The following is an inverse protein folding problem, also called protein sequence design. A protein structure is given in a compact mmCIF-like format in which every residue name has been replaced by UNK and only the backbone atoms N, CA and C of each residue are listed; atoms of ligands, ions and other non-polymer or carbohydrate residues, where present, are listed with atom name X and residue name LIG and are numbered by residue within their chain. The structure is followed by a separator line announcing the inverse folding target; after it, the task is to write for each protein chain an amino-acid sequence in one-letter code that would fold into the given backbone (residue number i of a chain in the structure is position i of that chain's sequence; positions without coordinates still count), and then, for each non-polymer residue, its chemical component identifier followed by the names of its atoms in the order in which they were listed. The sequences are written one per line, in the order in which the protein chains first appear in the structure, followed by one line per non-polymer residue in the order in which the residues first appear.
data_IF_942393729935
#
_entry.id   IF_942393729935
#
_cell.length_a   1.000
_cell.length_b   1.000
_cell.length_c   1.000
_cell.angle_alpha   90.00
_cell.angle_beta   90.00
_cell.angle_gamma   90.00
#
_symmetry.space_group_name_H-M   'P 1'
#
loop_
_entity.id
_entity.type
_entity.pdbx_description
1 polymer ?
#
# COMPACT_ATOMS: atom_id res chain seq x y z
N UNK A 1 -7.79 3.66 -18.72
CA UNK A 1 -8.88 3.36 -18.88
C UNK A 1 -9.17 3.13 -20.47
N UNK A 2 -10.36 2.31 -20.98
CA UNK A 2 -10.83 1.86 -22.10
C UNK A 2 -12.55 2.34 -22.57
N UNK A 3 -12.80 2.70 -23.44
CA UNK A 3 -14.03 3.09 -23.70
C UNK A 3 -14.35 3.04 -25.03
N UNK A 4 -15.75 2.71 -25.34
CA UNK A 4 -16.49 2.75 -26.66
C UNK A 4 -17.79 3.74 -26.86
N UNK A 5 -18.59 3.51 -27.61
CA UNK A 5 -20.13 3.63 -27.30
C UNK A 5 -21.25 3.46 -26.61
N UNK A 6 -20.68 2.50 -25.45
CA UNK A 6 -21.56 2.26 -24.73
C UNK A 6 -21.34 2.40 -23.06
N UNK A 7 -19.50 3.06 -23.23
CA UNK A 7 -19.05 3.73 -21.77
C UNK A 7 -18.19 3.83 -21.48
N UNK A 8 -17.57 3.84 -20.34
CA UNK A 8 -15.69 3.86 -20.05
C UNK A 8 -15.34 3.09 -19.19
N UNK A 9 -14.61 2.21 -19.09
CA UNK A 9 -14.13 0.85 -18.09
C UNK A 9 -13.59 1.49 -16.82
N UNK A 10 -13.91 1.31 -15.96
CA UNK A 10 -12.79 1.35 -14.89
C UNK A 10 -11.31 2.20 -14.92
N UNK A 11 -10.99 2.71 -14.37
CA UNK A 11 -9.45 2.78 -14.28
C UNK A 11 -8.80 1.85 -14.12
N UNK A 12 -7.26 1.91 -14.94
CA UNK A 12 -6.46 0.81 -14.71
C UNK A 12 -5.60 1.13 -13.35
N UNK A 13 -4.96 0.59 -13.06
CA UNK A 13 -3.54 0.94 -11.97
C UNK A 13 -2.87 2.01 -12.93
N UNK A 14 -2.65 3.12 -11.75
CA UNK A 14 -1.56 3.82 -12.32
C UNK A 14 0.06 3.24 -12.25
N UNK A 15 0.61 4.10 -13.35
CA UNK A 15 1.95 3.57 -13.63
C UNK A 15 2.82 4.91 -14.15
N UNK A 16 4.34 4.89 -13.15
CA UNK A 16 4.72 6.18 -13.43
C UNK A 16 6.15 5.37 -13.78
N UNK A 17 7.17 6.18 -14.09
CA UNK A 17 8.37 5.70 -14.34
C UNK A 17 9.11 7.29 -15.02
N UNK A 18 10.44 7.47 -15.23
CA UNK A 18 10.86 8.95 -14.59
C UNK A 18 12.56 8.46 -15.12
N UNK A 19 13.06 9.02 -16.05
CA UNK A 19 14.61 8.84 -16.62
C UNK A 19 15.39 9.88 -15.91
N UNK A 20 16.28 9.97 -14.97
CA UNK A 20 16.84 11.25 -14.55
C UNK A 20 18.26 11.84 -15.31
N UNK A 21 18.11 12.51 -16.03
CA UNK A 21 19.31 13.65 -16.64
C UNK A 21 20.90 12.97 -16.36
N UNK A 22 21.05 12.29 -14.85
CA UNK A 22 21.81 12.85 -14.10
C UNK A 22 21.68 11.75 -13.30
N UNK A 23 21.85 9.98 -13.42
CA UNK A 23 21.25 8.98 -12.33
C UNK A 23 22.35 8.78 -11.43
N UNK A 24 21.51 8.64 -10.41
CA UNK A 24 22.20 8.59 -8.98
C UNK A 24 22.26 6.76 -8.93
N UNK A 25 21.42 6.17 -9.44
CA UNK A 25 20.64 4.60 -9.43
C UNK A 25 18.95 4.75 -9.63
N UNK A 26 18.87 3.25 -9.82
CA UNK A 26 17.94 2.89 -10.36
C UNK A 26 16.56 2.43 -9.24
N UNK A 27 15.45 3.22 -9.07
CA UNK A 27 14.62 2.36 -8.00
C UNK A 27 13.48 1.40 -8.62
N UNK A 28 13.07 0.56 -8.36
CA UNK A 28 11.83 -0.62 -8.70
C UNK A 28 10.78 0.36 -7.79
N UNK A 29 9.73 0.86 -8.20
CA UNK A 29 8.41 1.06 -7.26
C UNK A 29 7.71 0.23 -7.25
N UNK A 30 7.02 -0.69 -6.31
CA UNK A 30 6.17 -1.88 -6.32
C UNK A 30 4.88 -1.22 -5.48
N UNK A 31 3.98 -1.40 -6.69
CA UNK A 31 2.40 -1.25 -5.91
C UNK A 31 1.72 -2.71 -5.42
N UNK A 32 1.88 -3.05 -4.41
CA UNK A 32 2.00 -4.23 -3.60
C UNK A 32 0.01 -4.35 -2.88
N UNK A 33 -0.53 -3.60 -3.13
CA UNK A 33 -2.12 -3.48 -2.85
C UNK A 33 -3.15 -4.03 -3.96
N UNK A 34 -3.98 -4.58 -3.90
CA UNK A 34 -4.97 -4.89 -5.37
C UNK A 34 -6.20 -4.28 -5.02
N UNK A 35 -6.41 -4.18 -3.32
CA UNK A 35 -7.72 -3.17 -3.17
C UNK A 35 -7.72 -2.00 -3.40
N UNK A 36 -8.62 -1.19 -3.60
CA UNK A 36 -8.29 0.35 -3.96
C UNK A 36 -9.74 0.86 -3.59
N UNK A 37 -10.32 1.31 -2.88
CA UNK A 37 -11.55 2.21 -2.54
C UNK A 37 -12.02 3.38 -3.93
N UNK A 38 -13.14 2.70 -3.71
CA UNK A 38 -14.03 3.55 -5.20
C UNK A 38 -14.23 5.05 -4.46
N UNK A 39 -14.52 5.73 -5.48
CA UNK A 39 -15.00 7.34 -5.40
C UNK A 39 -16.04 7.80 -4.59
N UNK A 40 -16.52 8.74 -3.63
CA UNK A 40 -17.25 8.58 -2.94
C UNK A 40 -18.39 9.38 -3.46
N UNK A 41 -19.74 8.78 -2.82
CA UNK A 41 -20.72 8.79 -3.78
C UNK A 41 -21.97 9.47 -2.27
N UNK A 42 -23.18 9.75 -3.14
CA UNK A 42 -24.43 9.89 -2.35
C UNK A 42 -25.71 9.38 -2.56
N UNK A 43 -26.41 9.46 -1.99
CA UNK A 43 -28.20 9.73 -1.94
C UNK A 43 -28.93 10.36 -1.26
N UNK A 44 -29.46 10.64 -1.67
CA UNK A 44 -30.38 11.60 -1.21
C UNK A 44 -32.02 11.28 -2.23
N UNK A 45 -33.08 11.98 -1.77
CA UNK A 45 -34.58 11.73 -1.98
C UNK A 45 -34.94 11.74 -3.14
N UNK A 46 -33.43 12.42 -4.14
CA UNK A 46 -33.99 12.72 -5.44
C UNK A 46 -33.04 12.17 -6.31
N UNK A 47 -31.24 12.27 -5.88
CA UNK A 47 -30.51 11.69 -6.61
C UNK A 47 -29.68 10.79 -5.77
N UNK A 48 -29.03 9.63 -6.94
CA UNK A 48 -28.01 8.89 -6.82
C UNK A 48 -26.76 9.24 -7.60
N UNK A 49 -25.78 9.28 -6.68
CA UNK A 49 -24.67 9.40 -7.67
C UNK A 49 -23.02 9.81 -7.29
N UNK A 50 -21.66 9.81 -8.24
CA UNK A 50 -20.76 9.94 -7.53
C UNK A 50 -20.37 11.24 -7.16
N UNK A 51 -19.77 11.45 -5.83
CA UNK A 51 -19.41 12.88 -5.55
C UNK A 51 -17.78 12.96 -6.91
N UNK A 52 -17.58 14.33 -7.71
CA UNK A 52 -17.47 14.34 -9.01
C UNK A 52 -15.63 14.62 -8.72
N UNK A 53 -15.68 15.24 -6.93
CA UNK A 53 -14.19 15.80 -6.63
C UNK A 53 -13.21 14.48 -5.84
N UNK A 54 -14.21 13.82 -5.78
CA UNK A 54 -13.67 12.60 -5.11
C UNK A 54 -12.68 12.00 -5.92
N UNK A 55 -11.52 11.54 -5.32
CA UNK A 55 -10.64 10.89 -6.45
C UNK A 55 -10.46 9.55 -5.42
N UNK A 56 -11.71 8.74 -4.68
CA UNK A 56 -11.41 7.89 -3.99
C UNK A 56 -11.06 7.83 -2.93
N UNK A 57 -10.42 7.17 -2.06
CA UNK A 57 -10.18 6.80 -0.58
C UNK A 57 -9.05 8.13 0.16
N UNK A 58 -8.31 8.24 -0.64
CA UNK A 58 -7.43 9.03 -0.55
C UNK A 58 -7.64 10.33 -0.12
N UNK A 59 -8.37 11.13 -0.53
CA UNK A 59 -8.87 12.88 -0.73
C UNK A 59 -9.50 13.16 0.01
N UNK A 60 -8.59 13.84 0.91
CA UNK A 60 -8.83 14.76 2.20
C UNK A 60 -10.01 13.86 3.01
N UNK A 61 -10.33 12.81 3.03
CA UNK A 61 -11.12 11.52 4.05
C UNK A 61 -10.52 10.92 4.12
N UNK A 62 -10.35 10.29 5.17
CA UNK A 62 -10.42 8.71 5.48
C UNK A 62 -11.24 8.25 6.70
N UNK A 63 -12.08 8.01 6.68
CA UNK A 63 -12.54 7.31 7.74
C UNK A 63 -12.87 5.81 7.46
N UNK A 64 -13.36 5.16 7.93
CA UNK A 64 -13.73 3.63 8.15
C UNK A 64 -14.08 2.81 7.02
N UNK A 65 -14.89 3.72 6.23
CA UNK A 65 -15.20 4.06 4.66
C UNK A 65 -15.69 4.99 3.95
N UNK A 66 -15.38 5.31 2.56
CA UNK A 66 -14.97 5.67 1.74
C UNK A 66 -15.79 4.92 0.22
N UNK A 67 -16.97 4.89 0.10
CA UNK A 67 -17.56 4.38 -1.22
C UNK A 67 -17.43 2.65 -1.02
N UNK A 68 -17.71 2.51 -2.43
CA UNK A 68 -17.09 0.58 -3.11
C UNK A 68 -15.81 0.93 -2.93
N UNK A 69 -15.80 -0.77 -2.72
CA UNK A 69 -14.19 -1.12 -2.57
C UNK A 69 -13.87 -2.16 -4.05
N UNK A 70 -12.97 -1.65 -4.48
CA UNK A 70 -12.77 -2.73 -5.74
C UNK A 70 -11.53 -3.72 -5.68
N UNK A 71 -11.86 -4.93 -6.30
CA UNK A 71 -10.64 -5.86 -6.18
C UNK A 71 -10.17 -5.82 -8.08
N UNK A 72 -8.95 -5.32 -8.12
CA UNK A 72 -7.86 -5.83 -8.95
C UNK A 72 -7.31 -6.37 -9.36
N UNK A 73 -6.91 -7.25 -8.88
CA UNK A 73 -6.28 -9.03 -8.75
C UNK A 73 -6.57 -9.90 -9.55
N UNK A 74 -6.72 -9.57 -11.54
CA UNK A 74 -6.51 -10.22 -12.13
C UNK A 74 -6.23 -11.55 -12.62
N UNK A 75 -5.38 -12.32 -11.49
CA UNK A 75 -5.34 -13.81 -11.54
C UNK A 75 -6.55 -14.42 -10.63
N UNK A 76 -7.19 -13.69 -9.99
CA UNK A 76 -8.36 -13.74 -9.48
C UNK A 76 -9.66 -14.37 -10.34
N UNK A 77 -10.43 -15.34 -10.73
CA UNK A 77 -11.79 -15.07 -11.90
C UNK A 77 -12.42 -14.09 -11.96
N UNK A 78 -13.42 -13.67 -12.53
CA UNK A 78 -13.86 -12.41 -12.89
C UNK A 78 -15.46 -12.31 -12.14
N UNK A 79 -15.75 -11.46 -11.26
CA UNK A 79 -16.75 -11.46 -10.28
C UNK A 79 -17.72 -10.00 -10.40
N UNK A 80 -18.78 -9.90 -10.28
CA UNK A 80 -19.20 -8.42 -10.44
C UNK A 80 -20.73 -8.35 -9.53
N UNK A 81 -20.31 -8.84 -8.09
CA UNK A 81 -21.12 -9.21 -7.11
C UNK A 81 -20.07 -8.33 -5.50
N UNK A 82 -20.58 -9.39 -4.89
CA UNK A 82 -19.64 -8.98 -3.19
C UNK A 82 -18.60 -9.93 -3.36
N UNK A 83 -18.56 -10.61 -3.36
CA UNK A 83 -17.68 -12.16 -3.02
C UNK A 83 -16.38 -11.72 -3.55
N UNK A 84 -15.40 -12.27 -3.04
CA UNK A 84 -14.04 -12.24 -3.82
C UNK A 84 -13.24 -12.32 -5.16
N UNK A 85 -13.27 -11.62 -5.53
CA UNK A 85 -12.87 -11.85 -7.30
C UNK A 85 -12.55 -10.52 -7.92
N UNK A 86 -11.79 -10.28 -9.02
CA UNK A 86 -11.48 -9.62 -10.07
C UNK A 86 -12.39 -9.03 -10.13
N UNK A 87 -12.99 -7.52 -10.30
CA UNK A 87 -13.47 -6.35 -10.84
C UNK A 87 -15.00 -6.61 -9.23
N UNK A 88 -14.76 -7.10 -8.68
CA UNK A 88 -16.17 -7.29 -7.49
C UNK A 88 -15.82 -5.83 -6.95
N UNK A 89 -17.54 -5.74 -6.01
CA UNK A 89 -17.38 -4.78 -5.45
C UNK A 89 -17.73 -5.32 -3.98
N UNK A 90 -16.92 -4.80 -3.37
CA UNK A 90 -17.21 -5.32 -1.97
C UNK A 90 -17.60 -3.99 -1.03
N UNK A 91 -19.36 -3.72 -1.13
CA UNK A 91 -20.45 -2.78 -0.58
C UNK A 91 -20.61 -3.13 0.93
N UNK A 92 -20.35 -4.59 1.04
CA UNK A 92 -20.60 -4.67 2.86
C UNK A 92 -19.31 -4.85 3.91
N UNK A 93 -18.51 -4.06 2.75
CA UNK A 93 -17.10 -4.07 3.72
C UNK A 93 -17.10 -2.76 4.12
N UNK A 94 -18.32 -1.82 4.00
CA UNK A 94 -18.02 -1.05 4.85
C UNK A 94 -17.72 -0.90 5.95
N UNK A 95 -17.17 0.43 7.08
CA UNK A 95 -16.59 -0.09 8.47
C UNK A 95 -15.32 -0.81 8.48
N UNK A 96 -15.02 -1.95 7.21
CA UNK A 96 -13.91 -2.13 7.33
C UNK A 96 -12.81 -1.17 7.62
N UNK A 97 -11.31 -1.41 8.53
CA UNK A 97 -10.50 -0.73 8.03
C UNK A 97 -9.47 -1.25 7.34
N UNK A 98 -9.04 -2.10 6.34
CA UNK A 98 -8.44 -2.01 5.14
C UNK A 98 -8.89 -1.14 3.90
N UNK A 99 -9.76 -0.40 4.18
CA UNK A 99 -9.90 0.69 3.24
C UNK A 99 -9.00 1.92 2.86
N UNK A 100 -9.00 2.60 2.09
CA UNK A 100 -8.02 3.90 2.17
C UNK A 100 -6.74 3.49 1.06
N UNK A 101 -6.42 2.21 0.43
CA UNK A 101 -5.63 2.66 -0.56
C UNK A 101 -6.19 3.26 -2.13
N UNK A 102 -4.68 3.80 -2.15
CA UNK A 102 -4.90 4.70 -3.64
C UNK A 102 -3.87 4.37 -4.64
N UNK A 103 -3.95 4.38 -5.66
CA UNK A 103 -2.87 3.55 -6.85
C UNK A 103 -2.05 4.96 -7.07
N UNK A 104 -2.60 6.16 -6.81
CA UNK A 104 -2.30 7.50 -6.81
C UNK A 104 0.02 7.23 -5.72
N UNK A 105 0.00 6.32 -5.02
CA UNK A 105 0.79 6.50 -3.98
C UNK A 105 2.36 6.30 -5.16
N UNK A 106 1.83 5.50 -6.33
CA UNK A 106 3.53 5.22 -7.39
C UNK A 106 3.94 6.37 -7.74
N UNK A 107 3.09 8.18 -8.03
CA UNK A 107 2.89 8.68 -8.47
C UNK A 107 3.76 9.90 -7.61
N UNK A 108 3.53 9.53 -5.99
CA UNK A 108 3.93 10.54 -5.06
C UNK A 108 4.83 10.05 -4.71
N UNK A 109 5.59 8.65 -4.38
CA UNK A 109 7.04 8.47 -4.29
C UNK A 109 7.97 8.73 -5.62
N UNK A 110 7.56 8.44 -6.41
CA UNK A 110 8.29 8.85 -7.96
C UNK A 110 8.36 10.22 -7.83
N UNK A 111 7.55 10.94 -8.03
CA UNK A 111 8.31 12.91 -7.27
C UNK A 111 9.38 12.93 -6.19
N UNK A 112 9.33 12.13 -5.26
CA UNK A 112 10.28 12.48 -4.07
C UNK A 112 11.44 11.75 -4.97
N UNK A 113 11.64 10.75 -5.49
CA UNK A 113 12.73 9.57 -6.21
C UNK A 113 13.33 10.58 -7.26
N UNK A 114 12.65 11.42 -8.28
CA UNK A 114 13.10 12.19 -9.16
C UNK A 114 13.42 13.44 -9.08
N UNK A 115 13.05 13.97 -7.64
CA UNK A 115 13.48 15.34 -7.06
C UNK A 115 14.95 14.64 -6.83
N UNK A 116 15.36 13.50 -5.70
CA UNK A 116 16.30 13.36 -5.18
C UNK A 116 17.34 12.45 -6.46
N UNK A 117 17.19 12.97 -7.81
CA UNK A 117 17.87 12.57 -8.63
C UNK A 117 17.85 11.21 -9.04
N UNK A 118 17.17 10.15 -8.85
CA UNK A 118 16.93 8.70 -9.29
C UNK A 118 15.94 8.56 -9.94
N UNK A 119 16.24 7.71 -11.08
CA UNK A 119 15.74 6.67 -12.22
C UNK A 119 14.47 6.06 -11.24
N UNK A 120 13.56 6.14 -12.00
CA UNK A 120 12.44 4.93 -11.28
C UNK A 120 11.45 4.41 -12.49
N UNK A 121 11.08 3.24 -12.44
CA UNK A 121 9.92 2.66 -12.77
C UNK A 121 8.88 1.74 -11.81
N UNK A 122 7.53 2.32 -12.08
CA UNK A 122 6.36 1.08 -11.17
C UNK A 122 6.60 0.26 -11.97
N UNK A 123 5.48 -0.77 -11.32
CA UNK A 123 5.03 -2.37 -11.56
C UNK A 123 3.81 -2.32 -10.19
N UNK A 124 3.41 -3.71 -10.92
CA UNK A 124 2.64 -4.24 -9.42
C UNK A 124 3.11 -5.55 -9.30
N UNK A 125 3.51 -5.46 -7.79
CA UNK A 125 4.49 -6.59 -7.08
C UNK A 125 3.47 -7.92 -7.64
N UNK A 126 2.27 -8.36 -8.19
CA UNK A 126 1.74 -9.68 -8.31
C UNK A 126 2.00 -9.57 -9.64
N UNK A 127 2.20 -9.06 -10.20
CA UNK A 127 2.58 -8.85 -11.83
C UNK A 127 3.80 -9.56 -12.04
N UNK A 128 5.16 -9.61 -11.13
CA UNK A 128 6.43 -10.13 -10.85
C UNK A 128 6.48 -11.16 -10.77
N UNK A 129 7.69 -11.62 -11.10
CA UNK A 129 7.91 -13.21 -10.66
C UNK A 129 9.42 -13.02 -10.10
N UNK A 130 10.17 -11.99 -10.40
CA UNK A 130 11.61 -11.44 -10.20
C UNK A 130 11.87 -10.36 -9.95
N UNK A 131 12.92 -9.62 -9.08
CA UNK A 131 13.34 -8.73 -9.43
C UNK A 131 14.93 -8.45 -9.35
N UNK A 132 15.15 -7.81 -10.78
CA UNK A 132 16.23 -7.26 -11.32
C UNK A 132 16.91 -6.07 -11.97
N UNK A 133 17.96 -5.10 -12.21
CA UNK A 133 18.24 -4.05 -12.80
C UNK A 133 17.68 -3.02 -12.10
N UNK A 134 17.82 -2.88 -10.55
CA UNK A 134 17.31 -1.92 -9.82
C UNK A 134 18.55 -2.06 -8.84
N UNK A 135 19.04 -0.85 -8.26
CA UNK A 135 19.72 -0.99 -6.72
C UNK A 135 18.67 -0.94 -5.40
N UNK A 136 17.48 -0.30 -5.33
CA UNK A 136 16.77 -0.73 -4.43
C UNK A 136 15.41 -0.80 -5.16
N UNK A 137 14.34 -1.14 -4.10
CA UNK A 137 12.80 -1.72 -4.10
C UNK A 137 12.11 -0.07 -2.90
N UNK A 138 11.50 0.52 -3.62
CA UNK A 138 10.16 0.70 -2.88
C UNK A 138 8.48 0.04 -2.92
N UNK A 139 8.74 -1.13 -1.84
CA UNK A 139 7.12 -1.47 -1.90
C UNK A 139 6.61 -0.93 -1.03
N UNK A 140 5.03 -0.56 -1.94
CA UNK A 140 4.29 0.16 -1.27
C UNK A 140 3.13 -0.84 -1.17
N UNK A 141 3.04 -0.95 0.46
CA UNK A 141 1.91 -1.82 0.44
C UNK A 141 0.05 -1.20 1.26
N UNK A 142 0.79 0.12 1.58
CA UNK A 142 -0.52 0.90 2.13
C UNK A 142 -1.02 0.28 3.25
N UNK A 143 -2.85 0.34 3.37
CA UNK A 143 -3.66 -0.50 4.05
C UNK A 143 -4.21 -1.89 3.58
N UNK A 144 -3.23 -2.78 2.90
CA UNK A 144 -3.46 -3.75 2.71
C UNK A 144 -3.38 -5.13 3.91
N UNK A 145 -4.92 -5.90 3.76
CA UNK A 145 -4.93 -6.49 5.42
C UNK A 145 -5.64 -8.09 4.68
N UNK A 146 -5.32 -8.92 5.21
CA UNK A 146 -6.05 -10.04 5.00
C UNK A 146 -7.54 -9.56 5.47
N UNK A 147 -8.16 -10.03 5.05
CA UNK A 147 -9.76 -9.86 5.39
C UNK A 147 -10.75 -11.22 4.71
N UNK A 148 -11.52 -11.51 5.66
CA UNK A 148 -12.38 -12.92 5.30
C UNK A 148 -13.74 -12.42 4.91
N UNK A 149 -13.86 -13.04 3.37
CA UNK A 149 -15.03 -12.74 2.88
C UNK A 149 -15.85 -14.14 2.84
N UNK A 150 -16.81 -14.45 3.78
CA UNK A 150 -17.38 -15.36 3.70
C UNK A 150 -16.64 -16.60 4.19
N UNK A 151 -16.55 -17.32 2.80
CA UNK A 151 -15.53 -18.89 3.25
C UNK A 151 -13.98 -18.54 2.42
N UNK A 152 -13.96 -17.68 1.64
CA UNK A 152 -12.70 -17.01 1.41
C UNK A 152 -11.99 -15.88 1.89
N UNK A 153 -10.47 -15.69 1.85
CA UNK A 153 -9.75 -14.76 1.84
C UNK A 153 -9.26 -14.19 1.16
N UNK A 154 -8.68 -12.74 1.31
CA UNK A 154 -7.77 -11.99 0.14
C UNK A 154 -7.34 -11.58 0.98
N UNK A 155 -6.18 -10.10 0.15
CA UNK A 155 -5.85 -8.93 0.38
C UNK A 155 -4.97 -9.11 1.55
N UNK A 156 -4.66 -10.38 1.49
CA UNK A 156 -2.99 -10.80 2.58
C UNK A 156 -1.96 -9.51 2.21
N UNK A 157 -0.97 -8.83 3.30
CA UNK A 157 -0.20 -8.43 3.29
C UNK A 157 1.13 -8.53 2.20
N UNK A 158 1.51 -10.02 3.15
CA UNK A 158 2.47 -10.27 2.15
C UNK A 158 2.13 -11.75 1.38
N UNK A 159 1.59 -11.67 0.27
CA UNK A 159 1.52 -13.30 0.15
C UNK A 159 2.48 -14.16 -0.35
N UNK A 160 2.19 -15.51 0.12
CA UNK A 160 3.56 -16.54 -0.20
C UNK A 160 4.42 -16.36 -1.20
N UNK A 161 4.00 -15.94 -2.47
CA UNK A 161 4.35 -15.41 -3.97
C UNK A 161 4.84 -13.96 -3.60
N UNK A 162 4.79 -12.94 -2.74
CA UNK A 162 5.41 -12.05 -2.79
C UNK A 162 6.63 -12.14 -1.87
N UNK A 163 6.47 -12.80 -0.82
CA UNK A 163 7.29 -13.37 0.51
C UNK A 163 8.88 -14.13 -0.37
N UNK A 164 8.38 -15.08 -1.05
CA UNK A 164 9.46 -15.72 -2.08
C UNK A 164 10.42 -14.46 -3.13
N UNK A 165 9.56 -13.65 -3.31
CA UNK A 165 10.37 -12.85 -4.69
C UNK A 165 11.51 -11.91 -3.58
N UNK A 166 10.63 -11.20 -2.72
CA UNK A 166 11.58 -10.70 -1.82
C UNK A 166 12.65 -11.29 -0.77
N UNK A 167 12.27 -12.31 -0.84
CA UNK A 167 13.40 -12.82 -0.16
C UNK A 167 14.80 -13.53 -0.72
N UNK A 168 14.24 -13.85 -2.07
CA UNK A 168 15.72 -14.55 -3.13
C UNK A 168 16.10 -12.84 -3.41
N UNK A 169 15.26 -11.68 -3.51
CA UNK A 169 15.98 -10.00 -3.92
C UNK A 169 17.04 -10.04 -2.78
N UNK A 170 16.40 -9.97 -1.33
CA UNK A 170 17.40 -9.52 -0.38
C UNK A 170 18.89 -10.53 0.36
N UNK A 171 18.22 -11.86 -0.33
CA UNK A 171 19.58 -12.84 0.00
C UNK A 171 20.47 -12.56 -1.30
N UNK A 172 20.20 -12.21 -1.99
CA UNK A 172 21.31 -11.48 -3.33
C UNK A 172 21.85 -9.79 -2.95
N UNK A 173 21.55 -9.75 -1.75
CA UNK A 173 22.55 -8.43 -1.48
C UNK A 173 21.56 -7.13 -2.04
N UNK A 174 19.95 -7.32 -2.18
CA UNK A 174 19.04 -6.02 -2.60
C UNK A 174 18.46 -5.16 -1.56
N UNK A 175 18.63 -4.23 -1.95
CA UNK A 175 18.39 -3.37 -0.52
C UNK A 175 16.42 -2.48 -0.67
N UNK A 176 15.39 -3.05 0.32
CA UNK A 176 14.29 -2.89 0.57
C UNK A 176 13.50 -1.71 1.35
N UNK A 177 12.94 -1.17 0.54
CA UNK A 177 12.16 -0.17 1.55
C UNK A 177 10.79 -0.38 1.53
N UNK A 178 10.18 -0.64 2.73
CA UNK A 178 8.68 -1.28 2.87
C UNK A 178 7.68 0.11 3.50
N UNK A 179 6.64 0.28 3.12
CA UNK A 179 5.84 1.18 3.39
C UNK A 179 4.38 0.22 3.78
N UNK A 180 3.63 -0.19 4.94
CA UNK A 180 2.54 -0.38 5.21
C UNK A 180 1.92 -0.31 6.28
N UNK A 181 0.64 -0.22 6.40
CA UNK A 181 0.17 -0.16 7.64
C UNK A 181 0.18 -1.28 9.01
N UNK A 182 0.03 -2.52 8.03
CA UNK A 182 -0.10 -3.90 8.80
C UNK A 182 0.80 -4.63 8.29
N UNK A 183 2.42 -4.46 8.22
CA UNK A 183 3.25 -5.11 7.67
C UNK A 183 3.54 -6.18 8.91
N UNK A 184 2.88 -6.23 9.78
CA UNK A 184 3.28 -7.18 11.35
C UNK A 184 2.11 -8.03 11.28
N UNK A 185 1.35 -7.34 12.27
CA UNK A 185 -0.07 -7.91 12.18
C UNK A 185 -0.71 -8.59 11.79
N UNK A 186 -0.40 -8.50 10.09
CA UNK A 186 -1.26 -9.46 9.49
C UNK A 186 -0.23 -11.19 8.78
N UNK A 187 0.86 -10.53 9.64
CA UNK A 187 1.94 -12.11 8.97
C UNK A 187 1.75 -12.91 10.33
N UNK A 188 0.86 -13.91 10.50
CA UNK A 188 0.52 -14.66 11.62
C UNK A 188 1.02 -15.78 11.45
N UNK A 189 0.75 -16.42 10.27
CA UNK A 189 1.76 -17.87 10.16
C UNK A 189 2.69 -18.10 10.59
N UNK A 190 3.55 -19.81 11.06
CA UNK A 190 4.93 -19.49 11.43
C UNK A 190 5.52 -19.00 10.12
N UNK A 191 5.06 -19.54 8.61
CA UNK A 191 5.95 -18.80 7.26
C UNK A 191 5.96 -17.42 7.41
N UNK A 192 5.19 -16.65 7.36
CA UNK A 192 4.83 -15.30 7.62
C UNK A 192 6.17 -14.85 8.67
N UNK A 193 5.93 -15.26 9.82
CA UNK A 193 6.99 -14.88 11.12
C UNK A 193 8.65 -15.08 11.09
N UNK A 194 8.59 -16.26 10.22
CA UNK A 194 9.82 -16.29 9.61
C UNK A 194 10.48 -15.72 8.53
N UNK A 195 9.62 -15.50 7.65
CA UNK A 195 9.67 -13.79 6.56
C UNK A 195 10.40 -12.62 7.62
N UNK A 196 9.70 -12.29 8.06
CA UNK A 196 9.39 -10.85 8.81
C UNK A 196 10.93 -10.67 9.53
N UNK A 197 10.90 -11.68 10.51
CA UNK A 197 12.11 -11.80 11.08
C UNK A 197 13.58 -12.18 10.54
N UNK A 198 13.69 -12.75 9.57
CA UNK A 198 14.96 -13.80 8.63
C UNK A 198 15.10 -12.65 8.11
N UNK A 199 14.40 -11.94 7.24
CA UNK A 199 14.91 -11.15 5.84
C UNK A 199 14.12 -9.89 6.27
N UNK A 200 13.22 -9.38 6.88
CA UNK A 200 12.86 -7.86 7.37
C UNK A 200 13.16 -7.11 8.93
N UNK A 201 13.64 -8.68 9.56
CA UNK A 201 14.65 -7.77 10.56
C UNK A 201 13.73 -7.19 12.10
N UNK A 202 12.47 -7.40 12.00
CA UNK A 202 11.11 -7.65 12.98
C UNK A 202 10.44 -8.36 13.31
N UNK A 203 9.62 -7.65 14.47
CA UNK A 203 8.01 -8.59 15.02
C UNK A 203 7.44 -7.57 15.25
N UNK A 204 6.48 -8.05 15.33
CA UNK A 204 4.87 -7.31 15.89
C UNK A 204 5.11 -7.08 17.40
N UNK A 205 4.59 -5.85 17.81
CA UNK A 205 4.48 -5.48 19.27
C UNK A 205 2.75 -5.37 19.69
N UNK A 206 2.66 -4.43 18.76
CA UNK A 206 1.21 -4.01 19.09
C UNK A 206 0.75 -3.36 18.21
N UNK A 207 -0.82 -3.00 18.37
CA UNK A 207 -1.24 -1.90 17.41
C UNK A 207 -1.40 -0.63 17.64
N UNK A 208 -1.94 0.74 16.67
CA UNK A 208 -2.23 1.79 17.47
C UNK A 208 -1.31 2.52 17.95
N UNK A 209 0.16 2.56 17.13
CA UNK A 209 1.64 2.85 17.33
C UNK A 209 1.60 4.07 17.38
N UNK A 210 0.84 4.79 16.56
CA UNK A 210 0.78 6.39 17.04
C UNK A 210 -0.87 6.70 17.05
N UNK A 211 -1.21 8.07 17.83
CA UNK A 211 -2.48 8.48 17.83
C UNK A 211 -2.61 9.86 17.67
N UNK A 212 -0.50 10.73 18.12
CA UNK A 212 -0.62 11.34 18.06
C UNK A 212 -0.04 12.56 16.51
N UNK A 213 0.20 11.49 15.36
CA UNK A 213 0.59 12.08 14.17
C UNK A 213 2.37 12.62 14.44
N UNK A 214 2.77 12.17 15.40
CA UNK A 214 4.26 12.77 15.14
C UNK A 214 5.17 11.29 15.44
N UNK A 215 6.56 11.87 15.10
CA UNK A 215 7.81 10.81 14.77
C UNK A 215 9.26 11.58 15.59
N UNK A 216 9.70 10.72 16.16
CA UNK A 216 10.86 11.24 16.49
C UNK A 216 12.02 10.55 16.02
N UNK A 217 12.75 11.36 15.33
CA UNK A 217 13.94 10.49 14.73
C UNK A 217 14.75 9.95 15.75
N UNK A 218 15.68 8.96 15.57
CA UNK A 218 16.60 8.97 15.94
C UNK A 218 18.32 9.51 15.65
N UNK A 219 18.75 10.94 16.52
CA UNK A 219 19.39 11.19 15.93
C UNK A 219 21.03 10.74 15.71
N UNK A 220 21.10 9.30 15.44
CA UNK A 220 22.85 8.90 15.31
C UNK A 220 22.41 8.21 14.43
N UNK A 221 21.69 8.35 13.39
CA UNK A 221 20.91 7.91 11.85
C UNK A 221 20.57 8.52 11.33
N UNK A 222 20.14 9.51 11.48
CA UNK A 222 19.35 10.83 10.77
C UNK A 222 19.58 11.98 11.87
N UNK A 223 19.74 13.23 10.58
CA UNK A 223 19.92 14.67 11.51
C UNK A 223 18.45 14.38 12.08
N UNK A 224 18.67 15.39 13.44
CA UNK A 224 17.74 15.50 14.09
C UNK A 224 16.44 16.03 13.79
N UNK A 225 15.10 15.49 13.85
CA UNK A 225 14.43 16.19 13.63
C UNK A 225 13.26 15.37 13.96
N UNK A 226 12.06 16.36 14.86
CA UNK A 226 10.99 16.04 15.19
C UNK A 226 9.97 16.16 14.09
N UNK A 227 9.21 15.05 13.20
CA UNK A 227 8.58 15.15 12.28
C UNK A 227 6.78 15.22 12.74
N UNK A 228 6.38 15.66 11.91
CA UNK A 228 4.46 15.71 12.31
C UNK A 228 4.11 15.38 10.91
N UNK A 229 3.50 14.51 11.47
CA UNK A 229 2.17 14.11 10.06
C UNK A 229 0.99 14.13 10.49
N UNK A 230 0.39 14.18 9.53
CA UNK A 230 -1.38 14.50 9.91
C UNK A 230 -1.83 13.10 10.54
N UNK A 231 -2.89 13.16 11.54
CA UNK A 231 -3.27 12.15 12.03
C UNK A 231 -4.65 12.45 11.99
N UNK A 232 -4.99 13.42 10.78
CA UNK A 232 -6.63 13.79 10.17
C UNK A 232 -6.24 13.81 8.65
N UNK A 233 -7.10 13.00 7.98
CA UNK A 233 -6.95 12.70 6.26
C UNK A 233 -7.07 14.10 5.86
N UNK A 234 -5.94 14.49 4.49
CA UNK A 234 -6.28 15.27 4.18
C UNK A 234 -5.54 15.12 2.81
N UNK A 235 -5.64 16.08 1.44
CA UNK A 235 -5.26 15.93 0.19
C UNK A 235 -3.69 15.44 -0.16
N UNK A 236 -3.26 15.24 0.66
CA UNK A 236 -1.51 14.29 0.64
C UNK A 236 -1.99 13.55 1.75
N UNK A 237 -2.44 13.04 2.63
CA UNK A 237 -2.08 12.06 3.74
C UNK A 237 -3.51 11.13 3.56
N UNK A 238 -3.45 10.08 3.92
CA UNK A 238 -4.62 9.16 4.20
C UNK A 238 -3.82 8.49 5.70
N UNK A 239 -4.88 8.82 6.29
CA UNK A 239 -5.20 7.98 7.89
C UNK A 239 -5.23 6.61 8.14
N UNK A 240 -4.20 6.14 8.80
CA UNK A 240 -4.13 4.90 8.96
C UNK A 240 -4.26 5.16 10.63
N UNK A 241 -5.70 4.10 10.75
CA UNK A 241 -6.34 3.80 12.47
C UNK A 241 -5.96 3.58 13.06
N UNK A 242 -5.33 2.27 12.52
CA UNK A 242 -4.52 1.51 13.59
C UNK A 242 -3.09 0.72 13.08
N UNK A 243 -2.26 1.64 13.23
CA UNK A 243 -0.46 1.15 12.33
C UNK A 243 0.04 0.36 13.41
N UNK A 244 0.68 -0.85 12.98
CA UNK A 244 1.71 -1.60 13.76
C UNK A 244 2.86 -1.25 14.12
N UNK A 245 2.86 -1.47 15.26
CA UNK A 245 4.06 -1.27 16.06
C UNK A 245 5.01 -2.28 15.82
N UNK A 246 6.22 -2.42 15.53
CA UNK A 246 7.20 -2.93 15.36
C UNK A 246 8.36 -2.90 16.08
N UNK A 247 9.04 -3.83 16.54
CA UNK A 247 10.54 -3.99 17.49
C UNK A 247 11.71 -4.79 16.13
N UNK A 248 12.56 -4.29 15.87
CA UNK A 248 13.91 -4.72 15.69
C UNK A 248 14.60 -5.91 16.07
N UNK A 249 14.54 -6.74 15.09
CA UNK A 249 15.42 -7.96 15.61
C UNK A 249 16.56 -8.26 14.90
N UNK A 250 17.54 -9.19 14.87
CA UNK A 250 18.65 -9.60 14.24
C UNK A 250 19.69 -8.80 13.97
N UNK A 251 19.79 -7.56 14.86
CA UNK A 251 20.92 -6.46 14.73
C UNK A 251 20.44 -5.53 14.20
N UNK A 252 19.17 -5.36 13.90
CA UNK A 252 18.07 -4.27 13.13
C UNK A 252 18.27 -3.29 14.09
N UNK A 253 17.98 -2.01 13.49
CA UNK A 253 17.82 -0.49 14.63
C UNK A 253 16.63 0.27 14.46
N UNK A 254 16.17 0.62 15.81
CA UNK A 254 14.85 1.84 15.15
C UNK A 254 15.82 3.28 14.48
N UNK A 255 15.55 3.58 13.82
CA UNK A 255 15.89 4.66 13.32
C UNK A 255 14.71 5.74 13.65
N UNK A 256 13.53 5.83 13.75
CA UNK A 256 12.58 6.72 13.95
C UNK A 256 11.68 5.66 14.97
N UNK A 257 10.41 6.80 15.93
CA UNK A 257 9.81 6.12 16.43
C UNK A 257 8.32 6.86 16.76
N UNK A 258 7.50 6.56 17.15
CA UNK A 258 6.03 7.23 17.27
C UNK A 258 6.26 7.87 18.71
#
# INVERSE_FOLDING_TARGET
VAGNAGGISMPSEVMSAYIAPEEKGRILVLNAFTRVSGPDWFEDSTYVGIKPQSQGVGYGKDISYIGEQFDFDSRRPWITDDECGWGSCYCDQQGVLTMGNTFDYTVKHGKVLAQMGYSYISANAYAIDTIFGCDAVDLIIGKQKTTVLGTDTAFKTFTPHMQKILANYLQKGGNLLVSGAYIASDMQSYEDKEFIQNYLHYTYRCDHASQQGSIVVNRRVLSPNYYLFHSTPNAECIHTENPDCILPTNGAQSVARY
#
